data_IF_118891305832
#
_entry.id   IF_118891305832
#
_cell.length_a   1.000
_cell.length_b   1.000
_cell.length_c   1.000
_cell.angle_alpha   90.00
_cell.angle_beta   90.00
_cell.angle_gamma   90.00
#
_symmetry.space_group_name_H-M   'P 1'
#
loop_
_entity.id
_entity.type
_entity.pdbx_description
1 polymer ?
#
# COMPACT_ATOMS: atom_id res chain seq x y z
N UNK A 1 -7.07 -2.37 20.63
CA UNK A 1 -7.82 -1.38 19.47
C UNK A 1 -7.19 -0.65 18.98
N UNK A 2 -7.00 0.45 19.73
CA UNK A 2 -6.22 1.41 19.04
C UNK A 2 -5.54 1.59 17.37
N UNK A 3 -4.17 0.60 18.08
CA UNK A 3 -3.84 0.52 16.47
C UNK A 3 -4.23 0.10 14.97
N UNK A 4 -5.21 -0.94 15.49
CA UNK A 4 -6.04 -1.50 14.68
C UNK A 4 -6.70 -0.24 13.49
N UNK A 5 -7.71 0.02 14.95
CA UNK A 5 -8.68 1.75 14.16
C UNK A 5 -7.59 2.58 12.78
N UNK A 6 -6.18 3.03 13.74
CA UNK A 6 -5.64 4.11 13.06
C UNK A 6 -4.62 3.42 11.44
N UNK A 7 -4.36 1.94 12.07
CA UNK A 7 -3.92 1.72 10.75
C UNK A 7 -5.46 1.32 9.50
N UNK A 8 -5.99 1.01 9.70
CA UNK A 8 -7.19 0.46 9.18
C UNK A 8 -7.80 2.08 8.56
N UNK A 9 -7.71 2.73 8.70
CA UNK A 9 -7.97 4.47 8.28
C UNK A 9 -7.01 5.18 7.83
N UNK A 10 -5.96 4.86 7.98
CA UNK A 10 -4.72 4.66 7.34
C UNK A 10 -4.60 4.57 5.60
N UNK A 11 -4.82 3.00 6.03
CA UNK A 11 -4.60 2.42 4.86
C UNK A 11 -5.94 2.42 3.85
N UNK A 12 -6.97 2.64 4.13
CA UNK A 12 -8.32 2.77 3.60
C UNK A 12 -8.18 4.10 2.87
N UNK A 13 -7.74 5.40 3.34
CA UNK A 13 -7.24 6.78 2.85
C UNK A 13 -5.99 6.33 1.79
N UNK A 14 -5.08 5.50 1.96
CA UNK A 14 -4.08 5.41 1.20
C UNK A 14 -4.42 4.33 -0.06
N UNK A 15 -5.25 3.34 0.16
CA UNK A 15 -5.82 2.60 -0.55
C UNK A 15 -6.97 3.74 -1.75
N UNK A 16 -7.64 4.55 -1.09
CA UNK A 16 -8.67 5.57 -2.17
C UNK A 16 -7.94 5.97 -2.88
N UNK A 17 -7.19 7.11 -2.47
CA UNK A 17 -6.04 7.78 -2.65
C UNK A 17 -4.85 7.67 -3.58
N UNK A 18 -4.61 6.78 -3.20
CA UNK A 18 -3.21 6.03 -3.67
C UNK A 18 -3.64 5.32 -5.18
N UNK A 19 -4.48 4.67 -5.01
CA UNK A 19 -4.96 3.70 -6.23
C UNK A 19 -5.52 5.01 -7.32
N UNK A 20 -6.27 6.26 -6.73
CA UNK A 20 -6.78 6.93 -7.80
C UNK A 20 -5.47 7.95 -8.62
N UNK A 21 -4.61 8.48 -7.42
CA UNK A 21 -3.49 8.96 -8.64
C UNK A 21 -2.85 7.92 -9.02
N UNK A 22 -2.44 7.07 -8.54
CA UNK A 22 -1.92 6.01 -9.00
C UNK A 22 -2.46 5.67 -10.76
N UNK A 23 -3.57 5.71 -10.70
CA UNK A 23 -4.67 5.61 -12.42
C UNK A 23 -4.45 6.78 -13.29
N UNK A 24 -4.32 7.86 -12.30
CA UNK A 24 -4.62 9.22 -13.11
C UNK A 24 -2.79 9.31 -14.11
N UNK A 25 -1.80 8.74 -12.60
CA UNK A 25 -0.34 9.56 -13.27
C UNK A 25 -0.06 7.83 -14.24
N UNK A 26 -0.54 6.99 -14.31
CA UNK A 26 -0.47 5.44 -15.11
C UNK A 26 -0.74 5.11 -16.23
N UNK A 27 -2.31 6.32 -16.48
CA UNK A 27 -2.64 6.43 -17.65
C UNK A 27 -2.75 7.31 -19.12
N UNK A 28 -1.47 8.62 -18.88
CA UNK A 28 -0.57 8.86 -19.43
C UNK A 28 0.92 8.74 -19.55
N UNK A 29 1.17 8.78 -20.58
CA UNK A 29 2.70 8.55 -20.52
C UNK A 29 3.76 9.88 -20.55
N UNK A 30 3.13 11.13 -20.86
CA UNK A 30 3.47 11.98 -20.18
C UNK A 30 3.24 12.60 -19.06
N UNK A 31 2.76 12.38 -18.40
CA UNK A 31 2.09 12.69 -16.68
C UNK A 31 3.08 11.43 -16.05
N UNK A 32 3.12 10.25 -16.32
CA UNK A 32 4.00 9.13 -16.01
C UNK A 32 5.44 9.52 -16.02
N UNK A 33 5.58 9.71 -17.45
CA UNK A 33 7.58 10.21 -17.37
C UNK A 33 7.84 11.87 -16.39
N UNK A 34 6.78 12.95 -16.09
CA UNK A 34 7.27 13.37 -15.50
C UNK A 34 6.87 13.72 -13.68
N UNK A 35 5.58 12.55 -13.83
CA UNK A 35 5.33 13.10 -11.97
C UNK A 35 6.14 11.39 -11.27
N UNK A 36 6.13 10.67 -11.86
CA UNK A 36 6.47 8.95 -11.34
C UNK A 36 8.01 9.09 -11.22
N UNK A 37 9.25 9.82 -11.31
CA UNK A 37 10.27 9.96 -10.68
C UNK A 37 10.45 11.03 -9.45
N UNK A 38 9.34 11.77 -9.49
CA UNK A 38 8.93 12.75 -8.25
C UNK A 38 8.21 11.61 -7.05
N UNK A 39 7.24 10.95 -7.76
CA UNK A 39 6.85 10.21 -6.46
C UNK A 39 7.62 8.77 -5.89
N UNK A 40 8.78 8.65 -6.78
CA UNK A 40 9.89 7.51 -6.31
C UNK A 40 10.54 8.73 -5.35
N UNK A 41 11.30 9.65 -5.70
CA UNK A 41 12.03 10.62 -4.82
C UNK A 41 11.20 10.74 -3.67
N UNK A 42 10.28 11.29 -3.76
CA UNK A 42 9.15 10.88 -2.27
C UNK A 42 8.80 9.88 -1.49
N UNK A 43 8.87 9.04 -2.27
CA UNK A 43 8.78 7.53 -1.33
C UNK A 43 10.23 7.42 -0.61
N UNK A 44 11.44 7.95 -1.22
CA UNK A 44 12.90 7.43 -0.96
C UNK A 44 12.49 8.42 0.68
N UNK A 45 11.89 9.23 0.82
CA UNK A 45 12.07 10.14 2.31
C UNK A 45 11.81 8.90 3.07
N UNK A 46 12.61 8.74 4.49
CA UNK A 46 12.45 8.22 5.54
C UNK A 46 11.26 8.75 5.93
N UNK A 47 10.13 7.99 5.94
CA UNK A 47 8.83 8.10 6.36
C UNK A 47 9.03 8.17 8.14
N UNK A 48 10.12 7.56 8.71
CA UNK A 48 9.97 7.12 9.99
C UNK A 48 10.75 8.56 10.67
N UNK A 49 11.06 9.30 10.18
CA UNK A 49 11.78 10.54 9.83
C UNK A 49 10.75 11.96 9.91
N UNK A 50 9.49 11.59 9.19
CA UNK A 50 8.57 12.45 9.44
C UNK A 50 7.51 13.06 10.77
N UNK A 51 7.27 11.51 11.42
CA UNK A 51 6.63 11.43 12.71
C UNK A 51 6.71 12.36 13.46
N UNK A 52 8.15 12.67 14.03
CA UNK A 52 8.21 13.61 15.22
C UNK A 52 7.83 15.04 14.53
N UNK A 53 7.84 15.49 12.77
CA UNK A 53 7.21 16.48 12.81
C UNK A 53 5.36 16.76 12.99
N UNK A 54 4.83 15.13 12.08
CA UNK A 54 3.84 15.44 12.53
C UNK A 54 2.69 15.68 13.64
N UNK A 55 3.76 15.15 14.55
CA UNK A 55 3.35 15.23 16.14
C UNK A 55 3.72 17.08 16.90
N UNK A 56 4.61 17.46 15.99
CA UNK A 56 4.57 19.25 16.35
C UNK A 56 3.77 19.73 15.67
N UNK A 57 2.91 19.25 14.24
CA UNK A 57 1.76 19.84 13.51
C UNK A 57 0.45 19.61 13.99
N UNK A 58 0.65 18.01 14.33
CA UNK A 58 -0.54 17.82 14.54
C UNK A 58 -1.44 17.57 15.95
N UNK A 59 -0.59 17.40 16.96
CA UNK A 59 -0.02 17.52 17.90
C UNK A 59 -0.04 15.86 18.26
N UNK A 60 -0.17 15.54 20.15
CA UNK A 60 0.10 13.93 20.44
C UNK A 60 -1.80 13.28 20.27
N UNK A 61 -1.47 12.21 19.53
CA UNK A 61 -2.62 11.54 19.82
C UNK A 61 -2.78 10.65 18.70
N UNK A 62 -4.09 10.26 18.34
CA UNK A 62 -4.57 9.17 17.52
C UNK A 62 -4.01 9.63 15.76
N UNK A 63 -3.83 11.15 15.61
CA UNK A 63 -4.26 11.69 14.17
C UNK A 63 -2.17 11.29 13.32
N UNK A 64 -1.50 11.65 13.91
CA UNK A 64 -0.32 11.45 13.58
C UNK A 64 0.08 10.01 13.17
N UNK A 65 -0.82 9.01 13.82
CA UNK A 65 -0.44 7.44 13.67
C UNK A 65 -1.61 6.99 12.12
N UNK A 66 -2.79 7.94 12.44
CA UNK A 66 -3.32 7.90 10.82
C UNK A 66 -2.30 8.23 9.78
N UNK A 67 -2.13 9.71 9.97
CA UNK A 67 -0.83 10.29 8.57
C UNK A 67 0.10 9.61 8.67
N UNK A 68 1.03 8.54 9.44
CA UNK A 68 2.09 8.03 9.42
C UNK A 68 1.41 6.60 8.47
N UNK A 69 0.65 5.96 9.26
CA UNK A 69 0.06 4.46 8.40
C UNK A 69 -0.26 5.21 6.60
N UNK A 70 -0.96 6.15 6.70
CA UNK A 70 -1.49 6.88 5.27
C UNK A 70 -0.10 6.62 4.53
N UNK A 71 0.86 7.84 4.94
CA UNK A 71 1.96 8.01 3.89
C UNK A 71 2.92 6.94 3.88
N UNK A 72 3.20 5.82 4.51
CA UNK A 72 3.74 5.04 4.27
C UNK A 72 3.23 3.87 2.52
N UNK A 73 1.75 3.60 3.18
CA UNK A 73 1.27 2.63 2.54
C UNK A 73 0.30 3.36 0.84
N UNK A 74 0.43 5.06 1.24
CA UNK A 74 -0.23 5.91 -0.39
C UNK A 74 0.78 5.65 -1.01
N UNK A 75 2.49 5.61 -0.88
CA UNK A 75 3.18 5.81 -2.16
C UNK A 75 3.90 3.92 -2.70
N UNK A 76 3.06 3.50 -1.82
CA UNK A 76 3.65 2.10 -2.10
C UNK A 76 2.59 1.81 -3.04
N UNK A 77 1.16 1.80 -2.98
CA UNK A 77 -0.17 1.77 -3.63
C UNK A 77 0.11 2.30 -5.18
N UNK A 78 0.41 3.79 -5.35
CA UNK A 78 0.63 4.59 -6.10
C UNK A 78 1.52 4.24 -7.01
N UNK A 79 3.05 4.71 -6.26
CA UNK A 79 3.99 4.04 -7.40
C UNK A 79 3.38 2.15 -8.00
N UNK A 80 3.11 1.48 -7.41
CA UNK A 80 2.79 -0.17 -7.88
C UNK A 80 1.88 0.23 -9.11
N UNK A 81 1.02 0.82 -8.53
CA UNK A 81 -0.67 1.28 -10.22
C UNK A 81 0.07 1.95 -10.79
N UNK A 82 0.96 2.98 -10.75
CA UNK A 82 0.81 3.58 -12.17
C UNK A 82 1.99 2.80 -13.14
N UNK A 83 2.94 1.91 -12.41
CA UNK A 83 3.85 1.44 -13.18
C UNK A 83 2.82 -0.17 -13.83
N UNK A 84 2.23 -0.48 -13.09
CA UNK A 84 0.99 -1.62 -13.70
C UNK A 84 0.55 -0.80 -14.43
N UNK A 85 0.04 0.59 -14.68
CA UNK A 85 -0.88 0.46 -15.90
C UNK A 85 0.32 1.45 -16.96
N UNK A 86 1.22 1.77 -16.51
CA UNK A 86 1.96 1.96 -17.75
C UNK A 86 2.54 0.84 -18.99
N UNK A 87 3.03 0.01 -18.06
CA UNK A 87 3.70 -1.14 -18.04
C UNK A 87 2.40 -1.98 -19.41
N UNK A 88 1.37 -1.56 -19.52
CA UNK A 88 0.03 -2.19 -20.06
C UNK A 88 0.66 -2.43 -21.62
N UNK A 89 0.81 -3.45 -22.76
CA UNK A 89 1.12 -3.49 -24.23
C UNK A 89 0.71 -2.34 -24.66
N UNK A 90 1.67 -1.81 -25.82
CA UNK A 90 0.87 -0.77 -26.64
C UNK A 90 0.08 -1.25 -27.74
N UNK A 91 0.13 -1.91 -27.96
CA UNK A 91 -0.52 -3.20 -29.32
C UNK A 91 -2.09 -2.78 -28.58
N UNK A 92 -2.50 -3.59 -27.26
CA UNK A 92 -3.23 -3.81 -26.96
C UNK A 92 -4.39 -1.83 -26.77
N UNK A 93 -3.74 -1.06 -26.32
CA UNK A 93 -4.23 0.12 -26.77
C UNK A 93 -4.21 0.84 -28.05
N UNK A 94 -3.57 0.52 -28.82
CA UNK A 94 -3.30 1.33 -29.94
C UNK A 94 -4.73 0.60 -30.93
N UNK A 95 -4.84 -0.62 -31.01
CA UNK A 95 -6.24 -1.76 -31.13
C UNK A 95 -7.61 -1.15 -30.91
N UNK A 96 -7.61 -0.90 -29.89
CA UNK A 96 -8.91 -0.29 -28.70
C UNK A 96 -8.81 1.00 -29.43
N UNK A 97 -7.74 1.72 -29.90
CA UNK A 97 -7.78 3.11 -30.56
C UNK A 97 -8.11 2.74 -31.51
N UNK A 98 -7.39 2.07 -32.48
CA UNK A 98 -7.99 2.11 -33.96
C UNK A 98 -9.30 1.90 -34.59
N UNK A 99 -10.09 1.43 -33.43
CA UNK A 99 -11.54 0.71 -33.13
C UNK A 99 -12.47 1.82 -32.96
N UNK A 100 -11.89 3.95 -32.57
CA UNK A 100 -12.16 4.70 -32.21
C UNK A 100 -13.05 4.49 -30.59
N UNK A 101 -11.92 3.75 -29.65
CA UNK A 101 -12.62 3.77 -28.04
C UNK A 101 -12.32 5.17 -27.43
N UNK A 102 -12.99 5.59 -26.57
CA UNK A 102 -12.09 6.89 -26.07
C UNK A 102 -11.43 6.32 -25.06
N UNK A 103 -10.06 7.44 -24.70
CA UNK A 103 -9.07 7.24 -23.66
C UNK A 103 -9.47 6.35 -22.56
N UNK A 104 -10.73 7.37 -22.20
CA UNK A 104 -11.41 6.49 -20.59
C UNK A 104 -11.85 4.89 -20.82
N UNK A 105 -12.12 4.74 -22.02
CA UNK A 105 -12.65 3.17 -22.38
C UNK A 105 -11.32 2.13 -22.71
N UNK A 106 -10.01 2.52 -22.90
CA UNK A 106 -8.97 2.31 -22.85
C UNK A 106 -8.17 1.99 -21.55
N UNK A 107 -8.58 2.92 -20.68
CA UNK A 107 -8.19 2.63 -19.33
C UNK A 107 -8.71 1.98 -18.18
N UNK A 108 -10.08 2.08 -18.99
CA UNK A 108 -11.11 1.17 -18.00
C UNK A 108 -10.95 -0.47 -18.44
N UNK A 109 -11.24 -0.85 -19.23
CA UNK A 109 -11.58 -1.94 -20.54
C UNK A 109 -10.09 -2.74 -20.01
N UNK A 110 -9.04 -1.85 -20.39
CA UNK A 110 -7.88 -2.60 -20.78
C UNK A 110 -6.66 -2.51 -19.93
N UNK A 111 -6.34 -1.20 -19.73
CA UNK A 111 -5.09 -0.75 -18.85
C UNK A 111 -5.41 -1.53 -17.21
N UNK A 112 -6.42 -0.83 -16.61
CA UNK A 112 -7.19 -1.02 -15.16
C UNK A 112 -7.01 -2.70 -14.81
N UNK A 113 -7.88 -3.61 -15.77
CA UNK A 113 -7.92 -4.78 -15.37
C UNK A 113 -6.74 -5.78 -15.07
N UNK A 114 -5.66 -5.28 -16.43
CA UNK A 114 -4.46 -5.94 -16.66
C UNK A 114 -3.37 -5.80 -15.20
N UNK A 115 -3.75 -4.24 -15.01
CA UNK A 115 -2.61 -3.87 -13.93
C UNK A 115 -3.08 -4.34 -12.19
N UNK A 116 -4.53 -4.97 -12.08
CA UNK A 116 -4.67 -5.79 -11.07
C UNK A 116 -4.15 -6.79 -10.50
N UNK A 117 -3.12 -7.52 -10.78
CA UNK A 117 -1.96 -8.19 -10.20
C UNK A 117 -1.14 -7.48 -9.34
N UNK A 118 -0.26 -5.82 -10.06
CA UNK A 118 0.24 -4.67 -9.75
C UNK A 118 -0.14 -4.11 -8.45
N UNK A 119 -1.96 -3.82 -8.28
CA UNK A 119 -2.55 -3.42 -7.48
C UNK A 119 -2.34 -4.04 -6.46
N UNK A 120 -2.53 -5.51 -6.34
CA UNK A 120 -3.17 -6.33 -5.02
C UNK A 120 -1.77 -7.02 -4.71
N UNK A 121 -0.62 -7.13 -5.12
CA UNK A 121 0.52 -7.26 -4.99
C UNK A 121 0.89 -5.44 -4.00
N UNK A 122 1.10 -4.74 -4.63
CA UNK A 122 1.04 -3.16 -3.61
C UNK A 122 0.11 -3.41 -2.62
N UNK A 123 -1.01 -3.70 -2.13
CA UNK A 123 -1.93 -4.11 -1.37
C UNK A 123 -1.36 -4.80 -0.21
N UNK A 124 -0.68 -5.93 -0.60
CA UNK A 124 -0.35 -6.81 0.31
C UNK A 124 0.90 -5.83 1.23
N UNK A 125 2.22 -5.49 0.39
CA UNK A 125 2.90 -4.59 1.01
C UNK A 125 2.49 -3.30 1.87
N UNK A 126 1.38 -2.89 1.41
CA UNK A 126 0.48 -1.93 2.19
C UNK A 126 0.26 -1.89 3.26
N UNK A 127 -0.51 -2.57 3.64
CA UNK A 127 -1.19 -3.68 4.34
C UNK A 127 -0.12 -3.72 5.52
N UNK A 128 1.51 -4.29 5.53
CA UNK A 128 2.08 -4.61 6.86
C UNK A 128 2.92 -3.08 6.70
N UNK A 129 3.11 -2.60 5.82
CA UNK A 129 3.74 -1.31 6.00
C UNK A 129 2.61 0.01 6.92
N UNK A 130 1.86 -0.11 6.77
CA UNK A 130 0.46 0.46 7.76
C UNK A 130 0.39 0.32 8.94
N UNK A 131 0.96 -0.98 9.45
CA UNK A 131 0.64 -1.51 10.96
C UNK A 131 2.32 -1.02 11.54
N UNK A 132 3.38 -1.00 10.39
CA UNK A 132 4.76 -0.38 10.94
C UNK A 132 4.08 1.06 11.34
N UNK A 133 3.99 2.17 10.26
CA UNK A 133 3.39 3.09 10.31
C UNK A 133 2.55 3.56 11.93
N UNK A 134 1.66 2.92 11.62
CA UNK A 134 0.91 3.49 12.89
C UNK A 134 1.53 2.94 14.62
N UNK A 135 2.55 1.70 14.39
CA UNK A 135 3.03 1.84 15.38
C UNK A 135 4.11 2.66 15.81
N UNK A 136 4.84 3.00 14.97
CA UNK A 136 5.96 4.09 15.20
C UNK A 136 5.31 5.48 15.80
N UNK A 137 4.26 6.05 14.96
CA UNK A 137 3.70 6.52 15.53
C UNK A 137 3.42 6.61 16.78
N UNK A 138 2.58 5.87 17.76
CA UNK A 138 2.44 5.14 18.72
C UNK A 138 3.52 5.50 19.93
N UNK A 139 5.12 4.48 19.04
CA UNK A 139 6.01 4.66 20.29
C UNK A 139 6.11 6.43 20.45
N UNK A 140 6.43 7.38 19.35
CA UNK A 140 6.86 8.85 19.40
C UNK A 140 5.71 9.41 20.60
N UNK A 141 4.65 9.50 19.82
CA UNK A 141 3.40 10.51 20.28
C UNK A 141 1.98 10.09 20.79
N UNK A 142 2.05 8.31 20.71
CA UNK A 142 0.85 7.94 21.06
C UNK A 142 0.35 7.87 22.84
N UNK A 143 -0.94 8.20 22.84
CA UNK A 143 -1.32 7.94 24.34
C UNK A 143 -2.20 6.56 24.89
N UNK A 144 -2.29 5.79 23.50
CA UNK A 144 -2.64 4.33 23.33
C UNK A 144 -2.21 3.84 22.35
N UNK A 145 -2.63 2.67 22.03
CA UNK A 145 -2.13 1.76 21.27
C UNK A 145 -1.23 0.39 21.62
N UNK A 146 -0.49 -0.28 20.96
CA UNK A 146 0.02 -1.35 20.79
C UNK A 146 1.77 -0.71 21.12
N UNK A 147 1.72 0.19 19.85
CA UNK A 147 3.21 0.71 20.05
C UNK A 147 3.58 1.60 21.37
N UNK A 148 2.82 2.24 21.67
CA UNK A 148 2.41 2.70 23.44
C UNK A 148 2.85 1.72 24.45
N UNK A 149 1.83 1.04 23.93
CA UNK A 149 1.99 0.00 25.11
C UNK A 149 3.56 -0.65 25.43
N UNK A 150 4.07 -1.22 24.20
CA UNK A 150 5.78 -1.49 24.00
C UNK A 150 6.58 -0.53 24.04
N UNK A 151 6.69 0.85 24.31
CA UNK A 151 7.68 1.85 24.69
C UNK A 151 7.62 1.97 26.28
N UNK A 152 6.26 1.88 26.59
CA UNK A 152 6.27 2.06 27.78
C UNK A 152 6.55 0.71 29.01
N UNK A 153 6.65 -0.70 28.55
CA UNK A 153 6.55 -1.89 28.67
C UNK A 153 8.31 -1.91 28.87
N UNK A 154 8.43 -1.31 28.07
CA UNK A 154 10.07 -1.38 26.95
C UNK A 154 10.88 -0.16 28.51
N UNK A 155 10.41 1.15 28.62
CA UNK A 155 11.08 1.57 29.84
C UNK A 155 11.05 0.78 31.25
N UNK A 156 10.45 -0.15 31.48
CA UNK A 156 10.21 -0.80 32.40
C UNK A 156 11.07 -1.74 32.89
N UNK A 157 11.65 -2.07 31.52
CA UNK A 157 12.19 -3.36 31.66
C UNK A 157 11.28 -4.83 31.44
N UNK A 158 10.23 -4.17 31.05
CA UNK A 158 9.09 -5.68 30.87
C UNK A 158 8.91 -6.28 29.76
N UNK A 159 10.25 -7.01 29.58
CA UNK A 159 10.63 -7.62 28.24
C UNK A 159 9.21 -8.84 27.72
N UNK A 160 9.38 -9.60 28.48
CA UNK A 160 7.76 -10.42 27.59
C UNK A 160 6.30 -9.77 27.69
N UNK A 161 6.03 -8.93 27.96
CA UNK A 161 5.05 -7.69 27.25
C UNK A 161 5.60 -6.73 26.45
N UNK A 162 6.64 -6.28 25.61
CA UNK A 162 7.30 -6.51 24.42
C UNK A 162 7.17 -7.10 23.51
N UNK A 163 7.56 -8.38 23.97
CA UNK A 163 7.80 -9.19 22.80
C UNK A 163 5.70 -9.71 22.85
N UNK A 164 5.10 -9.65 23.91
CA UNK A 164 3.79 -10.17 23.58
C UNK A 164 2.79 -8.84 22.58
N UNK A 165 3.48 -7.75 22.68
CA UNK A 165 3.07 -7.00 21.81
C UNK A 165 3.68 -6.94 20.11
N UNK A 166 4.79 -7.56 20.15
CA UNK A 166 5.11 -7.96 18.36
C UNK A 166 4.23 -8.94 18.17
N UNK A 167 3.99 -9.89 19.16
CA UNK A 167 3.20 -11.11 18.36
C UNK A 167 1.68 -10.89 17.92
N UNK A 168 1.13 -10.25 18.84
CA UNK A 168 0.23 -9.84 18.48
C UNK A 168 0.09 -8.93 17.45
N UNK A 169 0.90 -7.49 17.00
CA UNK A 169 0.84 -6.88 15.67
C UNK A 169 1.70 -7.68 14.77
N UNK A 170 2.22 -8.92 14.95
CA UNK A 170 2.51 -9.22 13.76
C UNK A 170 1.51 -10.65 13.38
N UNK A 171 0.65 -11.27 14.54
CA UNK A 171 -0.92 -11.83 14.06
C UNK A 171 -2.24 -11.34 13.09
N UNK A 172 -1.79 -9.89 13.58
CA UNK A 172 -2.86 -8.54 13.11
C UNK A 172 -2.67 -8.43 11.49
N UNK A 173 -1.02 -8.31 11.58
CA UNK A 173 -0.49 -8.17 9.90
C UNK A 173 -0.64 -9.15 9.00
N UNK A 174 -0.66 -10.09 9.65
CA UNK A 174 -0.49 -11.69 8.94
C UNK A 174 -2.19 -11.98 8.37
N UNK A 175 -2.66 -11.81 9.46
CA UNK A 175 -4.31 -11.59 9.17
C UNK A 175 -5.45 -10.65 7.92
N UNK A 176 -4.71 -9.65 8.34
CA UNK A 176 -5.00 -8.91 6.85
C UNK A 176 -4.27 -8.66 6.27
N UNK A 177 -2.81 -9.19 5.73
CA UNK A 177 -2.71 -9.71 4.79
C UNK A 177 -3.26 -11.00 4.10
N UNK A 178 -3.61 -12.06 5.04
CA UNK A 178 -4.46 -13.37 4.30
C UNK A 178 -5.63 -12.81 3.63
N UNK A 179 -6.29 -11.78 4.44
CA UNK A 179 -7.71 -11.10 3.98
C UNK A 179 -7.65 -10.77 2.56
N UNK A 180 -5.93 -10.11 2.57
CA UNK A 180 -6.23 -9.14 0.97
C UNK A 180 -5.88 -10.40 -0.40
N UNK A 181 -4.85 -11.45 0.19
CA UNK A 181 -4.52 -13.15 -0.58
C UNK A 181 -5.61 -13.40 -0.57
N UNK A 182 -6.92 -13.65 0.45
CA UNK A 182 -8.34 -14.30 -0.10
C UNK A 182 -8.91 -13.25 -1.17
N UNK A 183 -9.03 -12.35 -1.27
CA UNK A 183 -9.58 -11.32 -2.14
C UNK A 183 -8.74 -11.18 -3.31
N UNK A 184 -7.83 -10.97 -3.23
CA UNK A 184 -6.68 -11.44 -4.49
C UNK A 184 -7.69 -12.62 -5.71
N UNK A 185 -7.62 -13.51 -5.12
CA UNK A 185 -7.53 -14.94 -5.56
C UNK A 185 -9.25 -15.29 -6.13
N UNK A 186 -9.85 -14.60 -5.74
CA UNK A 186 -11.49 -14.81 -5.96
C UNK A 186 -11.49 -12.94 -6.68
N UNK A 187 -10.63 -12.41 -7.02
CA UNK A 187 -11.12 -10.95 -7.60
C UNK A 187 -10.02 -11.99 -9.08
N UNK A 188 -9.51 -11.97 -9.03
CA UNK A 188 -8.02 -12.17 -10.27
C UNK A 188 -7.93 -13.53 -10.49
N UNK A 189 -8.27 -14.33 -9.83
CA UNK A 189 -8.34 -15.96 -10.14
C UNK A 189 -7.66 -16.12 -11.66
N UNK A 190 -8.13 -15.54 -12.75
CA UNK A 190 -7.31 -15.37 -14.27
C UNK A 190 -6.19 -15.10 -14.62
N UNK A 191 -5.24 -14.12 -13.83
CA UNK A 191 -4.47 -14.09 -13.67
C UNK A 191 -3.02 -14.63 -13.17
N UNK A 192 -3.72 -15.19 -11.81
CA UNK A 192 -2.98 -16.48 -11.29
C UNK A 192 -2.57 -17.93 -12.47
N UNK A 193 -3.51 -18.40 -12.76
CA UNK A 193 -3.55 -19.52 -13.52
C UNK A 193 -2.58 -19.07 -14.64
N UNK A 194 -2.56 -18.08 -15.74
CA UNK A 194 -1.54 -17.99 -16.82
C UNK A 194 0.05 -17.70 -16.17
N UNK A 195 0.72 -17.74 -14.81
CA UNK A 195 1.69 -17.59 -14.28
C UNK A 195 1.57 -19.11 -13.90
N UNK A 196 1.01 -19.81 -13.22
CA UNK A 196 1.45 -21.51 -13.23
C UNK A 196 1.51 -22.14 -14.89
N UNK A 197 1.03 -22.04 -15.71
CA UNK A 197 1.11 -22.57 -17.04
C UNK A 197 2.51 -22.39 -17.55
N UNK A 198 3.03 -20.87 -17.13
CA UNK A 198 3.87 -20.87 -17.66
C UNK A 198 5.56 -21.25 -16.81
N UNK A 199 5.35 -21.26 -15.84
CA UNK A 199 6.07 -22.64 -15.14
C UNK A 199 6.32 -23.65 -15.11
N UNK A 200 4.98 -24.17 -15.60
CA UNK A 200 5.03 -26.13 -15.58
C UNK A 200 5.59 -26.11 -17.10
N UNK A 201 6.22 -25.41 -17.96
CA UNK A 201 6.63 -25.37 -19.17
C UNK A 201 8.22 -25.37 -19.13
N UNK A 202 9.20 -25.52 -18.34
CA UNK A 202 10.26 -25.61 -18.30
C UNK A 202 11.56 -26.40 -17.88
N UNK A 203 9.99 -27.52 -17.55
CA UNK A 203 10.92 -28.82 -16.21
C UNK A 203 10.56 -30.11 -17.48
N UNK A 204 10.96 -29.85 -18.51
CA UNK A 204 11.25 -31.20 -19.31
C UNK A 204 12.55 -30.42 -21.00
#
# INVERSE_FOLDING_TARGET
MQTLKTTLIGFALANILGLSLGVLVGSSALVYHGLYPLLIAFNSIPKVAVVPILVIWCGIGTFPAIITSFLISFFAITVNVAAGIATVEPELRDVMRALGAHPLNVVRKVSLPRSMPYYFASLKIAITSSFLGSILAETVAGQSGIGHLMIVASSRFEVPLVFAGLIVTAIMSVTMYTVATLIETRTIAWATRSQQDMGGSVGH
#
